data_IF_344307718928
#
_entry.id   IF_344307718928
#
_cell.length_a   1.000
_cell.length_b   1.000
_cell.length_c   1.000
_cell.angle_alpha   90.00
_cell.angle_beta   90.00
_cell.angle_gamma   90.00
#
_symmetry.space_group_name_H-M   'P 1'
#
loop_
_entity.id
_entity.type
_entity.pdbx_description
1 polymer ?
#
# COMPACT_ATOMS: atom_id res chain seq x y z
N UNK A 1 -3.24 -4.46 -6.36
CA UNK A 1 -2.01 -4.53 -6.24
C UNK A 1 -1.34 -6.02 -6.55
N UNK A 2 -2.49 -7.13 -5.13
CA UNK A 2 -1.37 -8.42 -5.01
C UNK A 2 -1.52 -9.21 -6.14
N UNK A 3 -2.65 -9.00 -6.62
CA UNK A 3 -3.16 -9.89 -8.17
C UNK A 3 -2.12 -9.69 -9.14
N UNK A 4 -1.99 -8.20 -9.38
CA UNK A 4 -0.79 -7.88 -10.71
C UNK A 4 0.47 -8.54 -10.13
N UNK A 5 1.23 -8.32 -8.77
CA UNK A 5 2.06 -8.56 -8.64
C UNK A 5 2.18 -10.15 -8.83
N UNK A 6 1.22 -10.91 -8.48
CA UNK A 6 1.33 -12.50 -8.36
C UNK A 6 1.42 -12.85 -10.36
N UNK A 7 0.61 -12.37 -10.69
CA UNK A 7 0.53 -12.55 -12.16
C UNK A 7 2.18 -12.08 -12.87
N UNK A 8 3.08 -11.09 -12.78
CA UNK A 8 3.98 -10.63 -13.27
C UNK A 8 5.21 -11.39 -12.39
N UNK A 9 4.92 -11.84 -11.41
CA UNK A 9 5.68 -12.46 -10.23
C UNK A 9 5.46 -14.05 -10.99
N UNK A 10 4.87 -14.92 -11.28
CA UNK A 10 4.40 -16.06 -11.72
C UNK A 10 4.88 -16.13 -13.11
N UNK A 11 4.83 -15.05 -14.01
CA UNK A 11 5.50 -14.86 -15.33
C UNK A 11 7.02 -15.04 -15.66
N UNK A 12 7.39 -14.15 -14.44
CA UNK A 12 9.03 -14.32 -14.22
C UNK A 12 9.59 -15.11 -13.21
N UNK A 13 9.06 -16.24 -12.87
CA UNK A 13 9.14 -17.44 -12.00
C UNK A 13 9.30 -18.35 -13.20
N UNK A 14 8.69 -18.43 -13.99
CA UNK A 14 8.38 -19.21 -15.18
C UNK A 14 9.45 -19.45 -16.82
N UNK A 15 9.80 -17.77 -16.97
CA UNK A 15 10.75 -17.02 -17.83
C UNK A 15 12.45 -17.50 -17.30
N UNK A 16 12.39 -17.25 -15.61
CA UNK A 16 13.45 -18.32 -15.11
C UNK A 16 13.64 -19.96 -15.00
N UNK A 17 12.83 -20.69 -15.40
CA UNK A 17 12.98 -21.64 -15.46
C UNK A 17 12.61 -22.45 -13.89
N UNK A 18 12.19 -21.55 -12.96
CA UNK A 18 12.21 -22.00 -11.26
C UNK A 18 10.96 -23.00 -11.92
N UNK A 19 11.26 -24.33 -11.02
CA UNK A 19 9.96 -25.47 -10.60
C UNK A 19 9.04 -24.69 -9.82
N UNK A 20 7.75 -24.91 -10.53
CA UNK A 20 6.35 -24.57 -9.70
C UNK A 20 6.03 -23.38 -9.94
N UNK A 21 6.31 -22.44 -11.07
CA UNK A 21 6.07 -20.83 -10.77
C UNK A 21 4.85 -20.45 -10.53
N UNK A 22 3.65 -21.11 -10.87
CA UNK A 22 2.37 -20.58 -10.04
C UNK A 22 2.12 -21.02 -8.98
N UNK A 23 2.84 -21.54 -8.20
CA UNK A 23 2.64 -22.20 -6.87
C UNK A 23 3.73 -21.11 -5.68
N UNK A 24 4.80 -20.28 -6.21
CA UNK A 24 5.76 -19.00 -6.11
C UNK A 24 5.04 -18.15 -6.49
N UNK A 25 4.02 -18.06 -7.30
CA UNK A 25 3.42 -16.64 -7.72
C UNK A 25 2.21 -16.35 -6.49
N UNK A 26 1.72 -17.80 -6.20
CA UNK A 26 0.53 -17.88 -5.07
C UNK A 26 1.35 -17.12 -3.87
N UNK A 27 2.46 -18.11 -3.49
CA UNK A 27 3.25 -17.58 -2.81
C UNK A 27 3.73 -15.71 -2.44
N UNK A 28 4.20 -15.11 -3.32
CA UNK A 28 4.09 -13.86 -3.63
C UNK A 28 3.35 -13.17 -3.75
N UNK A 29 2.30 -13.36 -3.64
CA UNK A 29 0.54 -12.85 -3.93
C UNK A 29 0.10 -12.36 -2.42
N UNK A 30 0.59 -13.81 -1.56
CA UNK A 30 0.42 -12.98 0.35
C UNK A 30 1.30 -12.58 0.72
N UNK A 31 2.59 -12.96 0.08
CA UNK A 31 3.66 -11.92 0.41
C UNK A 31 3.40 -9.93 0.07
N UNK A 32 3.06 -10.14 -0.87
CA UNK A 32 2.62 -8.37 -1.52
C UNK A 32 1.81 -7.84 -0.90
N UNK A 33 0.35 -8.88 -0.16
CA UNK A 33 -0.55 -8.50 0.59
C UNK A 33 0.39 -7.47 1.95
N UNK A 34 1.37 -8.01 2.53
CA UNK A 34 2.28 -7.16 3.67
C UNK A 34 2.98 -6.11 2.99
N UNK A 35 2.85 -4.91 2.79
CA UNK A 35 3.62 -4.17 2.52
C UNK A 35 5.07 -4.19 3.24
N UNK A 36 5.31 -4.68 3.88
CA UNK A 36 6.62 -4.92 4.83
C UNK A 36 7.39 -5.89 4.26
N UNK A 37 6.77 -7.54 4.10
CA UNK A 37 6.90 -8.34 3.89
C UNK A 37 7.48 -9.20 2.12
N UNK A 38 7.13 -7.34 1.87
CA UNK A 38 6.78 -7.49 0.12
C UNK A 38 7.78 -8.41 -0.91
N UNK A 39 7.44 -8.50 -1.83
CA UNK A 39 8.49 -9.26 -2.84
C UNK A 39 9.96 -9.35 -2.91
N UNK A 40 10.16 -8.20 -2.25
CA UNK A 40 11.78 -8.41 -1.81
C UNK A 40 12.30 -9.47 -0.63
N UNK A 41 11.76 -10.09 -0.06
CA UNK A 41 11.36 -11.28 0.95
C UNK A 41 11.47 -12.33 0.28
N UNK A 42 11.60 -12.91 -1.11
CA UNK A 42 11.11 -13.79 -1.60
C UNK A 42 12.51 -13.71 -2.66
N UNK A 43 12.59 -12.88 -3.60
CA UNK A 43 13.57 -12.77 -4.68
C UNK A 43 14.87 -12.25 -3.99
N UNK A 44 15.42 -11.75 -2.64
CA UNK A 44 16.54 -11.70 -2.06
C UNK A 44 17.51 -13.35 -1.77
N UNK A 45 16.88 -14.14 -0.88
CA UNK A 45 17.26 -15.35 -0.47
C UNK A 45 17.29 -16.03 -1.65
N UNK A 46 16.32 -16.22 -2.52
CA UNK A 46 16.20 -16.58 -3.90
C UNK A 46 17.61 -16.27 -4.64
N UNK A 47 18.05 -14.97 -4.91
CA UNK A 47 19.26 -14.68 -5.53
C UNK A 47 20.69 -15.27 -4.97
N UNK A 48 20.79 -14.99 -3.18
CA UNK A 48 21.55 -15.59 -2.45
C UNK A 48 21.95 -17.24 -2.74
N UNK A 49 20.51 -17.93 -2.49
CA UNK A 49 20.63 -19.11 -2.91
C UNK A 49 21.38 -19.82 -4.50
N UNK A 50 20.84 -18.95 -5.62
CA UNK A 50 21.56 -19.14 -6.73
C UNK A 50 23.28 -18.56 -6.71
N UNK A 51 22.98 -17.90 -6.07
CA UNK A 51 25.05 -17.35 -5.84
C UNK A 51 25.68 -18.66 -5.08
N UNK A 52 24.90 -19.14 -3.90
CA UNK A 52 25.84 -20.72 -3.55
C UNK A 52 25.92 -21.86 -4.43
N UNK A 53 25.13 -21.68 -5.08
CA UNK A 53 24.99 -22.87 -6.03
C UNK A 53 26.39 -22.60 -7.87
N UNK A 54 26.84 -21.34 -7.43
CA UNK A 54 27.98 -20.94 -8.02
C UNK A 54 27.39 -20.58 -9.41
N UNK A 55 25.88 -20.42 -9.88
CA UNK A 55 25.64 -19.86 -10.63
C UNK A 55 25.16 -18.36 -10.78
N UNK A 56 26.04 -17.53 -10.75
CA UNK A 56 26.08 -15.53 -10.84
C UNK A 56 24.96 -15.22 -11.97
N UNK A 57 25.08 -15.27 -12.99
CA UNK A 57 24.03 -15.18 -14.58
C UNK A 57 23.03 -15.35 -13.75
N UNK A 58 22.04 -16.90 -13.09
CA UNK A 58 20.82 -17.06 -13.15
C UNK A 58 20.76 -15.79 -11.60
N UNK A 59 21.50 -15.66 -10.48
CA UNK A 59 20.87 -14.77 -9.45
C UNK A 59 21.30 -13.18 -10.17
N UNK A 60 21.90 -12.99 -10.50
CA UNK A 60 21.88 -11.22 -11.08
C UNK A 60 20.57 -10.75 -12.08
N UNK A 61 19.72 -12.09 -12.75
CA UNK A 61 18.66 -12.08 -13.85
C UNK A 61 17.56 -12.13 -12.52
N UNK A 62 17.93 -12.80 -11.50
CA UNK A 62 16.65 -12.67 -10.66
C UNK A 62 16.58 -11.40 -9.74
N UNK A 63 17.94 -11.33 -9.06
CA UNK A 63 17.68 -9.69 -8.99
C UNK A 63 17.16 -8.79 -9.74
N UNK A 64 17.47 -8.53 -10.43
CA UNK A 64 17.43 -7.45 -11.89
C UNK A 64 15.97 -7.39 -12.40
N UNK A 65 15.48 -8.79 -12.06
CA UNK A 65 13.97 -8.93 -12.65
C UNK A 65 12.95 -9.00 -11.52
N UNK A 66 13.64 -9.03 -10.35
CA UNK A 66 13.03 -9.07 -9.10
C UNK A 66 12.86 -7.35 -8.44
N UNK A 67 13.65 -6.74 -9.04
CA UNK A 67 13.56 -5.37 -8.48
C UNK A 67 13.15 -3.98 -9.90
N UNK A 68 12.93 -4.34 -10.85
CA UNK A 68 12.57 -3.81 -12.74
C UNK A 68 10.74 -4.34 -12.34
N UNK A 69 10.55 -6.22 -12.23
CA UNK A 69 9.17 -6.42 -12.33
C UNK A 69 8.25 -6.37 -11.02
N UNK A 70 8.90 -6.93 -9.93
CA UNK A 70 8.18 -6.66 -9.05
C UNK A 70 8.06 -5.40 -7.80
N UNK A 71 9.19 -4.84 -7.70
CA UNK A 71 9.25 -3.47 -6.76
C UNK A 71 8.91 -2.00 -7.55
N UNK A 72 9.46 -2.42 -9.14
CA UNK A 72 9.07 -0.65 -9.70
C UNK A 72 7.69 -0.81 -10.57
N UNK A 73 7.08 -2.14 -11.29
CA UNK A 73 6.27 -2.21 -11.79
C UNK A 73 4.93 -1.10 -10.79
N UNK A 74 4.85 -1.91 -9.72
CA UNK A 74 3.44 -1.74 -8.49
C UNK A 74 3.68 -0.23 -7.93
N UNK A 75 5.21 0.05 -7.75
CA UNK A 75 5.20 1.45 -7.16
C UNK A 75 5.01 2.78 -8.12
N UNK A 76 5.66 2.44 -9.34
CA UNK A 76 5.85 3.55 -10.25
C UNK A 76 4.46 3.49 -11.63
N UNK A 77 3.87 2.39 -11.26
CA UNK A 77 2.98 2.29 -12.42
C UNK A 77 1.38 2.30 -12.25
N UNK A 78 1.02 1.79 -10.81
CA UNK A 78 -0.04 1.49 -10.10
C UNK A 78 -0.18 2.56 -9.08
N UNK A 79 0.47 3.23 -8.54
CA UNK A 79 0.46 4.23 -7.59
C UNK A 79 -0.06 5.64 -8.38
N UNK A 80 0.75 6.32 -10.05
CA UNK A 80 -0.54 7.40 -9.84
C UNK A 80 -1.83 6.97 -10.96
N UNK A 81 -2.27 6.22 -10.88
CA UNK A 81 -3.24 5.67 -11.53
C UNK A 81 -4.40 5.75 -10.16
N UNK A 82 -3.89 4.91 -9.18
CA UNK A 82 -5.29 5.36 -8.18
C UNK A 82 -4.61 6.46 -7.18
N UNK A 83 -3.59 7.43 -7.04
CA UNK A 83 -3.77 8.75 -6.93
C UNK A 83 -4.68 9.87 -7.57
N UNK A 84 -5.02 9.61 -8.81
CA UNK A 84 -5.97 10.41 -9.67
C UNK A 84 -7.20 10.64 -8.58
N UNK A 85 -7.59 9.56 -7.72
CA UNK A 85 -9.38 9.48 -7.46
C UNK A 85 -9.40 9.91 -5.75
N UNK A 86 -8.11 10.27 -4.89
CA UNK A 86 -8.34 10.48 -3.41
C UNK A 86 -6.87 10.45 -3.09
N UNK A 87 -7.44 11.64 -2.57
CA UNK A 87 -5.95 12.96 -2.01
C UNK A 87 -4.59 12.34 -1.79
N UNK A 88 -3.39 12.55 -1.68
CA UNK A 88 -2.51 12.59 -1.30
C UNK A 88 -1.56 12.33 0.13
N UNK A 89 -1.97 11.21 0.48
CA UNK A 89 -1.60 10.51 1.41
C UNK A 89 0.10 10.11 1.20
N UNK A 90 1.03 10.67 1.51
CA UNK A 90 2.06 10.53 1.66
C UNK A 90 2.69 9.07 1.89
N UNK A 91 3.55 8.47 1.00
CA UNK A 91 3.53 6.97 1.23
C UNK A 91 4.71 6.23 2.43
N UNK A 92 4.90 7.63 2.70
CA UNK A 92 6.03 7.43 3.90
C UNK A 92 4.77 7.18 5.46
N UNK A 93 3.47 8.27 5.10
CA UNK A 93 2.91 8.01 6.47
C UNK A 93 1.92 6.31 6.59
N UNK A 94 1.54 5.76 5.26
CA UNK A 94 1.38 4.65 4.90
C UNK A 94 2.62 3.52 5.35
N UNK A 95 3.44 3.53 5.07
CA UNK A 95 4.80 2.61 5.26
C UNK A 95 4.61 2.95 7.16
N UNK A 96 5.08 4.10 7.31
CA UNK A 96 4.64 4.18 9.45
C UNK A 96 3.76 3.40 9.68
N UNK A 97 2.33 3.85 9.14
CA UNK A 97 1.03 3.37 10.11
C UNK A 97 1.16 1.77 9.49
N UNK A 98 1.99 1.03 8.58
CA UNK A 98 2.12 -0.52 9.22
C UNK A 98 3.37 -0.75 9.72
N UNK A 99 4.62 0.21 9.69
CA UNK A 99 5.42 -0.31 10.30
C UNK A 99 5.83 -0.26 11.71
N UNK A 100 5.23 0.89 12.09
CA UNK A 100 5.66 1.21 13.44
C UNK A 100 5.00 0.94 14.40
N UNK A 101 3.65 0.18 14.13
CA UNK A 101 2.75 -0.84 15.38
C UNK A 101 3.46 -2.25 15.33
N UNK A 102 4.17 -2.80 14.37
CA UNK A 102 5.11 -4.07 14.47
C UNK A 102 6.56 -3.94 14.93
N UNK A 103 7.01 -2.92 14.72
CA UNK A 103 8.01 -2.81 16.20
C UNK A 103 7.57 -2.35 17.41
N UNK A 104 6.62 -2.08 17.65
CA UNK A 104 6.26 -1.81 19.42
C UNK A 104 5.50 -2.98 19.77
N UNK A 105 4.73 -3.10 18.63
CA UNK A 105 3.90 -4.47 19.55
C UNK A 105 4.06 -6.14 19.05
N UNK A 106 5.42 -5.68 17.96
CA UNK A 106 5.67 -6.84 17.68
C UNK A 106 4.25 -7.81 16.10
N UNK A 107 4.44 -8.77 16.01
CA UNK A 107 3.66 -9.67 14.74
C UNK A 107 1.88 -9.24 15.15
N UNK A 108 1.52 -9.20 15.90
CA UNK A 108 0.28 -8.89 16.99
C UNK A 108 0.01 -7.10 16.21
N UNK A 109 1.19 -6.55 15.54
CA UNK A 109 0.78 -5.03 15.36
C UNK A 109 0.17 -4.83 14.27
N UNK A 110 0.37 -5.73 12.91
CA UNK A 110 -0.09 -6.00 11.96
C UNK A 110 -1.57 -5.98 11.84
N UNK A 111 -2.68 -5.99 12.84
CA UNK A 111 -3.93 -5.98 12.67
C UNK A 111 -3.99 -4.73 13.48
N UNK A 112 -3.40 -5.05 14.83
CA UNK A 112 -3.81 -3.81 15.71
C UNK A 112 -3.56 -1.79 15.02
N UNK A 113 -2.49 -1.77 13.85
CA UNK A 113 -1.72 -0.83 13.16
C UNK A 113 -3.07 -0.10 12.66
N UNK A 114 -3.78 -0.59 11.43
CA UNK A 114 -5.09 -0.58 10.76
C UNK A 114 -6.10 -0.72 11.08
N UNK A 115 -6.12 -0.86 12.38
CA UNK A 115 -7.38 -0.90 13.23
C UNK A 115 -7.51 0.21 14.26
N UNK A 116 -6.82 0.45 14.95
CA UNK A 116 -6.08 1.61 15.58
C UNK A 116 -6.26 2.97 14.49
N UNK A 117 -5.77 2.80 13.52
CA UNK A 117 -5.76 4.00 12.15
C UNK A 117 -7.42 4.57 11.76
N UNK A 118 -8.24 3.41 11.35
CA UNK A 118 -9.28 3.20 11.14
C UNK A 118 -10.34 3.87 12.44
N UNK A 119 -10.14 3.24 13.53
CA UNK A 119 -10.50 4.05 14.61
C UNK A 119 -10.72 5.84 14.81
N UNK A 120 -9.10 5.69 14.39
CA UNK A 120 -8.97 7.60 14.90
C UNK A 120 -9.63 8.17 13.05
N UNK A 121 -9.79 8.05 12.28
CA UNK A 121 -10.08 8.01 11.02
C UNK A 121 -12.13 8.06 11.17
N UNK A 122 -12.18 7.23 11.98
CA UNK A 122 -13.90 7.18 12.49
C UNK A 122 -14.14 8.42 12.98
N UNK A 123 -13.25 8.63 14.46
CA UNK A 123 -13.50 9.55 14.82
C UNK A 123 -13.51 10.83 14.43
N UNK A 124 -12.24 11.25 13.64
CA UNK A 124 -12.19 12.21 12.81
C UNK A 124 -13.43 12.82 11.95
N UNK A 125 -13.99 11.75 11.48
CA UNK A 125 -15.18 11.78 10.24
C UNK A 125 -16.14 12.53 10.96
N UNK A 126 -16.59 11.86 12.34
CA UNK A 126 -18.08 12.43 13.09
C UNK A 126 -17.28 13.44 13.70
N UNK A 127 -16.32 14.36 13.92
CA UNK A 127 -16.10 15.69 14.65
C UNK A 127 -16.69 16.66 13.14
N UNK A 128 -15.48 16.23 11.94
CA UNK A 128 -15.97 17.10 10.96
C UNK A 128 -17.61 17.02 10.36
N UNK A 129 -18.23 15.66 10.54
CA UNK A 129 -19.23 16.18 10.35
C UNK A 129 -20.29 16.60 11.15
N UNK A 130 -20.28 16.82 12.42
CA UNK A 130 -20.80 17.99 13.12
C UNK A 130 -20.36 18.83 13.16
N UNK A 131 -19.12 19.75 12.57
CA UNK A 131 -18.81 20.71 12.13
C UNK A 131 -19.97 21.49 10.89
N UNK A 132 -19.85 20.41 9.85
CA UNK A 132 -20.48 20.50 8.64
C UNK A 132 -22.07 21.10 9.04
N UNK A 133 -22.29 20.43 9.86
CA UNK A 133 -23.88 20.63 10.19
C UNK A 133 -24.25 21.73 11.33
N UNK A 134 -22.96 22.33 11.90
CA UNK A 134 -23.65 23.32 12.73
C UNK A 134 -23.24 24.74 12.15
N UNK A 135 -22.10 24.80 10.30
CA UNK A 135 -22.43 25.58 10.19
C UNK A 135 -24.02 25.83 9.25
N UNK A 136 -24.30 24.90 8.74
CA UNK A 136 -25.75 25.05 7.98
C UNK A 136 -26.69 25.39 9.20
N UNK A 137 -26.53 24.90 10.17
CA UNK A 137 -27.53 25.55 11.36
C UNK A 137 -27.62 26.75 11.04
N UNK A 138 -26.29 27.34 11.78
CA UNK A 138 -26.20 28.89 11.85
C UNK A 138 -26.36 29.43 10.33
N UNK A 139 -26.30 29.31 9.23
CA UNK A 139 -26.73 29.95 7.85
C UNK A 139 -28.33 29.95 7.98
N UNK A 140 -29.14 28.81 8.06
CA UNK A 140 -30.36 28.85 8.46
C UNK A 140 -31.07 29.82 9.38
N UNK A 141 -30.23 30.46 10.75
CA UNK A 141 -30.66 30.97 11.68
C UNK A 141 -29.80 32.55 11.50
N UNK A 142 -29.54 33.16 10.66
CA UNK A 142 -28.97 34.21 10.04
C UNK A 142 -30.69 34.58 9.70
N UNK A 143 -31.33 35.74 10.36
CA UNK A 143 -32.39 35.96 9.71
C UNK A 143 -31.94 36.95 8.02
N UNK A 144 -32.82 36.93 7.22
CA UNK A 144 -32.62 37.58 5.61
C UNK A 144 -32.01 38.80 6.33
N UNK A 145 -30.71 38.96 5.59
CA UNK A 145 -30.42 40.36 5.98
C UNK A 145 -31.55 41.35 5.31
N UNK A 146 -31.72 42.09 5.97
CA UNK A 146 -33.00 42.86 6.28
C UNK A 146 -32.96 43.98 5.15
N UNK A 147 -33.67 44.00 4.47
CA UNK A 147 -33.46 45.13 2.89
C UNK A 147 -33.36 46.61 4.13
N UNK A 148 -31.89 47.02 3.99
CA UNK A 148 -31.58 48.21 4.20
C UNK A 148 -31.79 48.75 2.50
N UNK A 149 -33.10 49.58 2.46
CA UNK A 149 -32.85 51.04 1.72
C UNK A 149 -33.48 51.84 2.22
N UNK A 150 -32.47 52.75 1.92
CA UNK A 150 -32.64 54.32 2.42
C UNK A 150 -32.99 55.02 1.16
N UNK A 151 -34.37 55.34 1.40
CA UNK A 151 -35.20 56.39 0.79
C UNK A 151 -34.38 57.57 0.23
#
# INVERSE_FOLDING_TARGET
MCVLTAIIGAIGLALIKVPYPVMWGAVIAVLALLPIVGPATFYIPAAIYYLLVHDPVRAVIILVFGWLFLDTLPGNVIRPRLMMKSGHIHPIITLLSFTAPLFVVGAIGIIVGPAAYGFMLAIYRTYMGFEARNESDNESEKPGSQDWDPS
#
